data_IF_845772209389
#
_entry.id   IF_845772209389
#
_cell.length_a   1.000
_cell.length_b   1.000
_cell.length_c   1.000
_cell.angle_alpha   90.00
_cell.angle_beta   90.00
_cell.angle_gamma   90.00
#
_symmetry.space_group_name_H-M   'P 1'
#
loop_
_entity.id
_entity.type
_entity.pdbx_description
1 polymer ?
#
# COMPACT_ATOMS: atom_id res chain seq x y z
N UNK A 1 -12.88 -8.95 24.65
CA UNK A 1 -11.81 -9.56 25.01
C UNK A 1 -10.56 -8.15 24.45
N UNK A 2 -9.95 -8.07 25.23
CA UNK A 2 -8.82 -6.57 24.87
C UNK A 2 -7.99 -7.48 24.38
N UNK A 3 -6.87 -6.46 23.47
CA UNK A 3 -6.12 -6.99 22.46
C UNK A 3 -4.90 -7.44 23.28
N UNK A 4 -4.02 -8.26 23.54
CA UNK A 4 -2.79 -8.04 23.90
C UNK A 4 -1.86 -7.48 23.20
N UNK A 5 -1.11 -6.81 24.31
CA UNK A 5 0.41 -6.09 23.67
C UNK A 5 1.17 -6.99 22.56
N UNK A 6 1.95 -6.47 22.02
CA UNK A 6 2.90 -7.35 21.24
C UNK A 6 3.54 -7.62 21.85
N UNK A 7 4.10 -9.00 22.14
CA UNK A 7 5.35 -9.07 23.28
C UNK A 7 6.58 -9.00 23.13
N UNK A 8 7.60 -8.75 24.04
CA UNK A 8 8.86 -8.54 23.61
C UNK A 8 9.27 -9.96 24.44
N UNK A 9 10.31 -10.38 23.46
CA UNK A 9 10.90 -11.89 23.84
C UNK A 9 11.64 -11.92 24.75
N UNK A 10 11.74 -12.96 25.66
CA UNK A 10 13.09 -12.84 26.48
C UNK A 10 14.76 -13.06 25.88
N UNK A 11 15.36 -12.46 26.35
CA UNK A 11 16.81 -12.35 25.88
C UNK A 11 17.54 -13.41 25.65
N UNK A 12 17.49 -13.99 26.62
CA UNK A 12 18.03 -15.48 26.43
C UNK A 12 17.20 -16.13 25.67
N UNK A 13 16.05 -16.22 25.46
CA UNK A 13 15.40 -17.26 24.60
C UNK A 13 15.27 -17.05 23.03
N UNK A 14 15.77 -15.45 22.69
CA UNK A 14 16.06 -14.69 21.56
C UNK A 14 17.12 -15.36 21.11
N UNK A 15 18.84 -15.06 21.97
CA UNK A 15 19.95 -15.30 21.41
C UNK A 15 19.89 -16.59 21.25
N UNK A 16 19.73 -17.61 21.75
CA UNK A 16 19.34 -19.14 22.27
C UNK A 16 18.91 -19.44 20.48
N UNK A 17 17.29 -19.16 20.29
CA UNK A 17 17.02 -19.41 18.68
C UNK A 17 17.65 -18.21 17.82
N UNK A 18 18.11 -17.33 17.98
CA UNK A 18 19.13 -16.88 17.10
C UNK A 18 20.75 -17.79 16.56
N UNK A 19 20.97 -18.07 17.80
CA UNK A 19 22.26 -18.86 17.56
C UNK A 19 21.88 -20.54 16.70
N UNK A 20 20.72 -20.89 17.46
CA UNK A 20 20.53 -22.30 16.50
C UNK A 20 19.98 -21.87 14.98
N UNK A 21 19.47 -20.71 14.48
CA UNK A 21 19.89 -20.47 13.33
C UNK A 21 20.95 -20.15 12.58
N UNK A 22 21.74 -19.35 13.52
CA UNK A 22 23.19 -18.89 12.87
C UNK A 22 24.24 -20.40 12.74
N UNK A 23 24.23 -21.14 13.57
CA UNK A 23 24.71 -22.40 13.36
C UNK A 23 24.60 -23.07 11.86
N UNK A 24 23.57 -23.32 11.30
CA UNK A 24 22.97 -23.75 10.14
C UNK A 24 23.99 -23.34 9.09
N UNK A 25 24.09 -21.93 9.10
CA UNK A 25 24.75 -20.52 8.30
C UNK A 25 26.05 -20.51 7.66
N UNK A 26 26.74 -20.31 9.54
CA UNK A 26 27.77 -19.80 9.54
C UNK A 26 28.57 -20.68 9.56
N UNK A 27 30.37 -21.11 9.22
CA UNK A 27 31.42 -21.93 9.54
C UNK A 27 31.22 -22.02 10.65
N UNK A 28 31.99 -23.16 11.54
CA UNK A 28 32.35 -23.26 12.87
C UNK A 28 33.22 -22.43 13.55
N UNK A 29 33.92 -22.10 12.46
CA UNK A 29 34.75 -20.81 13.60
C UNK A 29 33.90 -19.42 13.43
N UNK A 30 33.17 -18.76 12.68
CA UNK A 30 32.80 -17.61 12.65
C UNK A 30 31.46 -18.09 14.05
N UNK A 31 30.77 -18.90 13.95
CA UNK A 31 29.73 -19.12 14.78
C UNK A 31 30.57 -19.24 16.28
N UNK A 32 32.02 -19.98 16.26
CA UNK A 32 32.52 -19.83 18.04
C UNK A 32 32.57 -18.34 17.98
N UNK A 33 33.30 -17.46 17.34
CA UNK A 33 33.68 -16.08 17.14
C UNK A 33 31.74 -15.20 17.87
N UNK A 34 30.99 -15.84 17.14
CA UNK A 34 29.80 -14.86 17.54
C UNK A 34 29.43 -15.44 18.69
N UNK A 35 29.32 -16.39 19.12
CA UNK A 35 29.46 -17.10 20.69
C UNK A 35 30.27 -16.32 21.69
N UNK A 36 31.21 -16.30 21.35
CA UNK A 36 32.37 -15.63 22.61
C UNK A 36 31.83 -14.25 22.50
N UNK A 37 31.34 -13.40 21.10
CA UNK A 37 30.98 -11.43 21.50
C UNK A 37 29.80 -11.83 22.22
N UNK A 38 28.72 -12.33 22.24
CA UNK A 38 27.57 -12.79 22.87
C UNK A 38 27.70 -12.96 24.44
N UNK A 39 28.66 -13.53 25.12
CA UNK A 39 29.27 -13.59 26.16
C UNK A 39 29.79 -12.28 26.51
N UNK A 40 30.84 -11.84 26.16
CA UNK A 40 31.18 -10.78 25.94
C UNK A 40 30.92 -9.13 26.54
N UNK A 41 29.61 -9.17 25.44
CA UNK A 41 28.84 -8.45 25.43
C UNK A 41 27.72 -8.28 26.67
N UNK A 42 27.47 -9.38 27.58
CA UNK A 42 25.88 -9.69 27.87
C UNK A 42 25.02 -8.53 28.95
N UNK A 43 26.26 -8.04 29.47
CA UNK A 43 25.88 -6.39 30.10
C UNK A 43 24.90 -5.74 29.40
N UNK A 44 25.72 -5.37 28.10
CA UNK A 44 25.28 -4.21 27.18
C UNK A 44 23.79 -4.76 26.47
N UNK A 45 23.85 -6.69 26.14
CA UNK A 45 22.30 -7.19 25.78
C UNK A 45 21.52 -6.78 26.67
N UNK A 46 21.81 -6.80 28.29
CA UNK A 46 20.48 -6.58 28.94
C UNK A 46 20.41 -5.72 28.86
N UNK A 47 20.93 -4.44 29.01
CA UNK A 47 20.81 -3.02 29.04
C UNK A 47 19.66 -2.29 28.07
N UNK A 48 20.49 -3.16 26.46
CA UNK A 48 19.34 -2.98 25.28
C UNK A 48 17.76 -3.34 25.60
N UNK A 49 18.06 -4.57 26.56
CA UNK A 49 16.62 -5.33 26.20
C UNK A 49 15.61 -4.70 27.50
N UNK A 50 16.26 -4.14 28.44
CA UNK A 50 15.52 -3.05 29.79
C UNK A 50 15.41 -2.09 28.69
N UNK A 51 15.87 -1.01 27.86
CA UNK A 51 15.25 0.07 27.35
C UNK A 51 14.60 -0.44 25.85
N UNK A 52 14.75 -1.32 25.61
CA UNK A 52 13.57 -2.30 25.00
C UNK A 52 11.65 -2.39 25.55
N UNK A 53 12.12 -2.99 26.53
CA UNK A 53 11.01 -3.14 27.51
C UNK A 53 10.29 -1.48 27.78
N UNK A 54 11.23 -0.84 28.29
CA UNK A 54 10.40 0.24 28.79
C UNK A 54 9.69 1.16 27.62
N UNK A 55 10.50 0.74 26.26
CA UNK A 55 10.43 1.73 25.40
C UNK A 55 8.61 1.32 24.57
N UNK A 56 8.85 -0.37 24.66
CA UNK A 56 7.59 -0.65 24.63
C UNK A 56 6.42 -0.91 25.19
N UNK A 57 6.73 -0.42 26.77
CA UNK A 57 5.69 -0.56 27.76
C UNK A 57 4.47 0.14 27.26
N UNK A 58 2.98 -0.14 27.16
CA UNK A 58 1.93 0.69 26.83
C UNK A 58 1.54 1.11 25.36
N UNK A 59 2.76 0.83 24.80
CA UNK A 59 2.13 0.16 23.61
C UNK A 59 1.60 -1.29 22.55
N UNK A 60 0.18 -1.09 21.89
CA UNK A 60 -0.62 -2.27 21.13
C UNK A 60 0.97 -3.08 20.74
N UNK A 61 1.82 -2.21 19.67
CA UNK A 61 3.02 -2.84 19.32
C UNK A 61 4.14 -2.13 18.75
N UNK A 62 5.24 -2.43 19.56
CA UNK A 62 6.26 -1.69 20.10
C UNK A 62 7.09 -0.99 18.55
N UNK A 63 7.05 -2.77 17.47
CA UNK A 63 7.93 -2.68 16.46
C UNK A 63 7.37 -2.09 15.30
N UNK A 64 5.96 -1.94 15.34
CA UNK A 64 5.50 -1.29 14.29
C UNK A 64 5.85 0.22 13.36
N UNK A 65 6.15 1.28 14.66
CA UNK A 65 6.79 2.51 14.10
C UNK A 65 8.42 2.30 13.41
N UNK A 66 8.91 1.00 14.16
CA UNK A 66 10.62 0.97 13.37
C UNK A 66 10.78 0.35 11.98
N UNK A 67 9.68 -0.80 12.40
CA UNK A 67 9.66 -1.50 10.73
C UNK A 67 9.38 -0.37 9.64
N UNK A 68 8.24 0.41 10.22
CA UNK A 68 7.59 1.37 9.19
C UNK A 68 8.77 2.31 8.76
N UNK A 69 9.11 2.70 9.29
CA UNK A 69 10.25 3.90 9.11
C UNK A 69 11.24 3.16 8.92
N UNK A 70 11.92 2.06 8.86
CA UNK A 70 13.08 1.03 7.96
C UNK A 70 12.45 0.73 6.11
N UNK A 71 10.80 0.17 6.22
CA UNK A 71 10.79 0.74 4.69
C UNK A 71 10.49 1.79 4.06
N UNK A 72 10.09 3.52 4.98
CA UNK A 72 9.68 4.30 4.29
C UNK A 72 11.15 5.30 4.11
N UNK A 73 12.47 4.56 4.61
CA UNK A 73 13.94 4.81 4.01
C UNK A 73 14.59 4.21 3.02
N UNK A 74 13.51 3.40 2.79
CA UNK A 74 14.09 2.56 1.14
C UNK A 74 14.23 3.60 -0.30
N UNK A 75 15.13 3.93 -0.74
CA UNK A 75 15.06 4.42 -1.71
C UNK A 75 14.79 3.98 -2.77
N UNK A 76 14.77 2.56 -3.06
CA UNK A 76 14.36 1.95 -3.92
C UNK A 76 13.51 2.13 -4.87
N UNK A 77 12.83 2.29 -6.07
CA UNK A 77 11.78 1.84 -6.38
C UNK A 77 10.43 1.06 -6.42
N UNK A 78 9.56 1.52 -5.59
CA UNK A 78 8.50 0.42 -4.61
C UNK A 78 7.91 -0.66 -5.74
N UNK A 79 7.86 -0.97 -7.32
CA UNK A 79 7.76 -1.78 -8.05
C UNK A 79 8.70 -3.16 -7.60
N UNK A 80 9.89 -2.73 -7.34
CA UNK A 80 10.85 -4.36 -7.45
C UNK A 80 11.61 -3.85 -6.14
N UNK A 81 11.33 -3.21 -5.02
CA UNK A 81 11.72 -2.98 -3.57
C UNK A 81 10.27 -3.80 -2.67
N UNK A 82 9.40 -2.89 -2.73
CA UNK A 82 8.60 -3.23 -1.81
C UNK A 82 7.45 -3.66 -2.00
N UNK A 83 6.87 -3.45 -3.44
CA UNK A 83 5.47 -3.98 -3.99
C UNK A 83 5.23 -5.21 -3.75
N UNK A 84 3.80 -5.75 -3.31
CA UNK A 84 3.66 -7.41 -3.45
C UNK A 84 2.36 -7.48 -4.56
N UNK A 85 2.56 -7.91 -5.66
CA UNK A 85 1.40 -8.39 -6.68
C UNK A 85 0.88 -9.25 -5.78
N UNK A 86 -0.53 -9.55 -6.04
CA UNK A 86 -1.44 -10.13 -6.16
C UNK A 86 -2.25 -10.46 -7.15
N UNK A 87 -2.37 -12.12 -7.65
CA UNK A 87 -3.73 -12.11 -8.83
C UNK A 87 -5.01 -12.67 -7.80
N UNK A 88 -6.43 -12.34 -8.02
CA UNK A 88 -7.46 -12.47 -7.76
C UNK A 88 -7.63 -13.69 -9.04
N UNK A 89 -8.23 -15.02 -8.40
CA UNK A 89 -8.38 -15.97 -9.53
C UNK A 89 -9.83 -15.42 -9.94
N UNK A 90 -10.58 -15.89 -11.42
CA UNK A 90 -11.09 -15.49 -12.57
C UNK A 90 -12.93 -16.00 -11.56
N UNK A 91 -13.87 -14.73 -11.41
CA UNK A 91 -14.89 -15.51 -10.87
C UNK A 91 -15.46 -16.31 -11.32
N UNK A 92 -16.49 -17.25 -10.69
CA UNK A 92 -16.76 -18.19 -11.40
C UNK A 92 -18.05 -17.96 -11.81
N UNK A 93 -18.77 -17.01 -10.90
CA UNK A 93 -20.00 -16.38 -11.20
C UNK A 93 -20.41 -15.49 -12.22
N UNK A 94 -19.50 -15.45 -13.11
CA UNK A 94 -19.35 -14.16 -13.58
C UNK A 94 -18.86 -14.43 -14.59
N UNK A 95 -18.96 -15.59 -15.99
CA UNK A 95 -18.40 -15.65 -17.30
C UNK A 95 -18.71 -15.29 -18.55
N UNK A 96 -19.71 -14.06 -17.90
CA UNK A 96 -20.14 -13.50 -19.23
C UNK A 96 -20.03 -12.21 -19.58
N UNK A 97 -19.21 -11.90 -18.09
CA UNK A 97 -19.33 -10.54 -17.74
C UNK A 97 -18.16 -9.49 -18.23
N UNK A 98 -18.38 -8.08 -18.63
CA UNK A 98 -17.48 -7.29 -19.11
C UNK A 98 -16.19 -7.19 -17.71
N UNK A 99 -15.59 -6.69 -18.53
CA UNK A 99 -13.82 -6.62 -17.50
C UNK A 99 -14.31 -5.71 -16.31
N UNK A 100 -15.40 -4.69 -16.81
CA UNK A 100 -16.17 -3.19 -16.04
C UNK A 100 -16.76 -3.43 -15.20
N UNK A 101 -17.95 -4.63 -15.29
CA UNK A 101 -18.97 -5.32 -14.31
C UNK A 101 -17.81 -5.48 -13.38
N UNK A 102 -16.85 -6.93 -13.19
CA UNK A 102 -16.40 -6.90 -12.36
C UNK A 102 -15.31 -5.82 -11.78
N UNK A 103 -14.76 -5.29 -12.26
CA UNK A 103 -14.78 -3.80 -11.50
C UNK A 103 -15.07 -3.11 -10.74
N UNK A 104 -16.18 -2.60 -11.34
CA UNK A 104 -16.98 -1.56 -10.31
C UNK A 104 -17.62 -2.66 -9.30
N UNK A 105 -17.62 -4.31 -9.17
CA UNK A 105 -17.92 -4.83 -8.35
C UNK A 105 -16.52 -5.16 -7.02
N UNK A 106 -15.78 -5.35 -7.38
CA UNK A 106 -14.59 -5.01 -6.79
C UNK A 106 -14.28 -3.71 -6.18
N UNK A 107 -14.34 -2.54 -6.50
CA UNK A 107 -14.85 -1.27 -5.87
C UNK A 107 -15.47 -1.11 -5.51
N UNK A 108 -16.83 -1.40 -5.33
CA UNK A 108 -17.98 -1.45 -4.09
C UNK A 108 -17.74 -2.18 -3.48
N UNK A 109 -17.05 -3.46 -3.29
CA UNK A 109 -17.03 -4.64 -2.00
C UNK A 109 -15.89 -3.63 -1.40
N UNK A 110 -14.63 -2.64 -1.83
CA UNK A 110 -13.53 -2.10 -1.12
C UNK A 110 -13.86 -0.84 -0.42
N UNK A 111 -14.97 -0.15 -1.05
CA UNK A 111 -16.32 0.71 -0.64
C UNK A 111 -16.24 0.30 0.87
N UNK A 112 -17.53 -0.99 0.58
CA UNK A 112 -17.80 -0.99 1.73
C UNK A 112 -17.06 -2.09 2.99
N UNK A 113 -15.96 -2.71 2.35
CA UNK A 113 -15.03 -2.63 3.70
C UNK A 113 -14.52 -1.47 4.02
N UNK A 114 -14.24 -0.59 3.47
CA UNK A 114 -13.97 0.87 4.29
C UNK A 114 -14.68 1.13 5.33
N UNK A 115 -15.99 1.55 4.43
CA UNK A 115 -17.24 2.07 5.40
C UNK A 115 -17.62 1.12 6.45
N UNK A 116 -17.63 0.41 6.02
CA UNK A 116 -18.26 -1.32 7.12
C UNK A 116 -17.35 -2.10 7.44
N UNK A 117 -15.77 -1.95 8.62
CA UNK A 117 -14.83 -3.23 8.26
C UNK A 117 -15.44 -4.44 9.06
N UNK A 118 -16.57 -4.12 10.03
CA UNK A 118 -17.17 -5.13 10.49
C UNK A 118 -18.04 -6.48 9.80
N UNK A 119 -17.99 -6.16 8.81
CA UNK A 119 -18.68 -7.00 7.69
C UNK A 119 -17.51 -8.30 7.48
N UNK A 120 -15.97 -8.00 7.47
CA UNK A 120 -14.83 -8.75 8.02
C UNK A 120 -14.07 -9.20 8.98
N UNK A 121 -14.24 -8.21 10.08
CA UNK A 121 -14.10 -8.32 11.42
C UNK A 121 -14.64 -9.50 11.69
N UNK A 122 -14.01 -10.46 12.38
CA UNK A 122 -14.98 -11.89 13.47
C UNK A 122 -14.91 -11.49 14.43
N UNK A 123 -15.44 -11.53 15.41
CA UNK A 123 -15.40 -11.92 16.87
C UNK A 123 -14.00 -11.41 17.72
N UNK A 124 -12.73 -11.74 16.39
CA UNK A 124 -11.46 -11.48 17.08
C UNK A 124 -10.87 -9.92 17.09
N UNK A 125 -10.61 -9.34 18.26
CA UNK A 125 -10.01 -7.90 18.39
C UNK A 125 -8.85 -8.28 16.98
N UNK A 126 -8.29 -7.20 16.15
CA UNK A 126 -7.57 -6.87 15.66
C UNK A 126 -6.71 -5.47 15.87
N UNK A 127 -5.50 -5.87 15.65
CA UNK A 127 -4.43 -4.76 15.56
C UNK A 127 -4.96 -3.34 14.47
N UNK A 128 -5.20 -2.06 14.75
CA UNK A 128 -6.21 -1.32 14.48
C UNK A 128 -5.19 0.05 13.78
N UNK A 129 -3.76 -0.20 14.42
CA UNK A 129 -2.70 1.19 13.61
C UNK A 129 -2.60 0.27 12.27
N UNK A 130 -2.21 -0.63 11.63
CA UNK A 130 -1.95 -0.81 10.35
C UNK A 130 -3.28 -0.73 9.72
N UNK A 131 -4.53 -1.39 10.16
CA UNK A 131 -5.57 -1.15 9.61
C UNK A 131 -6.06 0.17 9.00
N UNK A 132 -6.10 1.15 10.07
CA UNK A 132 -6.38 3.02 9.56
C UNK A 132 -5.59 3.26 8.68
N UNK A 133 -4.34 2.25 8.09
CA UNK A 133 -3.50 2.89 7.05
C UNK A 133 -3.58 2.61 5.33
N UNK A 134 -4.39 1.33 5.47
CA UNK A 134 -4.52 0.30 3.95
C UNK A 134 -5.18 1.64 3.47
N UNK A 135 -6.37 2.32 3.78
CA UNK A 135 -7.06 3.15 3.06
C UNK A 135 -7.06 4.38 3.14
N UNK A 136 -7.02 5.07 1.71
CA UNK A 136 -7.54 6.73 2.00
C UNK A 136 -5.95 7.17 2.33
N UNK A 137 -5.05 6.49 2.21
CA UNK A 137 -3.69 7.00 2.54
C UNK A 137 -2.54 6.78 1.38
N UNK A 138 -1.65 7.82 1.32
CA UNK A 138 -0.61 7.23 -0.08
C UNK A 138 0.89 7.29 0.90
N UNK A 139 1.44 7.20 -0.01
CA UNK A 139 2.98 6.92 0.28
C UNK A 139 3.97 8.69 -0.22
N UNK A 140 4.14 9.15 0.03
CA UNK A 140 4.44 10.62 -0.10
C UNK A 140 6.20 10.19 -0.19
N UNK A 141 6.73 10.54 -1.44
CA UNK A 141 8.33 10.40 -1.62
C UNK A 141 8.72 11.51 -0.43
N UNK A 142 10.13 11.62 0.14
CA UNK A 142 10.53 12.70 1.00
C UNK A 142 11.83 12.42 0.29
N UNK A 143 12.48 13.91 1.36
CA UNK A 143 13.59 14.17 0.82
C UNK A 143 14.75 13.07 1.42
N UNK A 144 14.35 12.80 2.79
CA UNK A 144 15.26 11.84 3.40
C UNK A 144 14.47 10.45 3.86
N UNK A 145 13.21 10.52 3.81
CA UNK A 145 12.35 9.27 4.10
C UNK A 145 11.15 10.14 3.78
N UNK A 146 9.98 8.76 3.34
CA UNK A 146 9.02 8.92 2.62
C UNK A 146 7.78 8.81 4.07
N UNK A 147 7.07 9.18 3.78
CA UNK A 147 5.80 9.38 4.28
C UNK A 147 4.46 8.97 3.96
N UNK A 148 3.67 8.26 4.87
CA UNK A 148 2.32 7.71 5.25
C UNK A 148 1.40 8.71 5.13
N UNK A 149 1.05 9.39 4.08
CA UNK A 149 -0.10 10.76 4.53
C UNK A 149 -1.67 10.03 4.46
N UNK A 150 -2.85 10.27 5.64
CA UNK A 150 -3.50 10.17 5.59
C UNK A 150 -4.80 11.34 5.02
N UNK A 151 -5.65 10.51 4.72
CA UNK A 151 -7.15 11.29 3.94
C UNK A 151 -7.98 10.78 4.45
N UNK A 152 -8.48 11.12 5.52
CA UNK A 152 -9.95 10.65 6.09
C UNK A 152 -11.53 11.09 5.64
N UNK A 153 -11.30 12.14 5.14
CA UNK A 153 -12.57 12.75 4.76
C UNK A 153 -11.98 12.35 3.11
N UNK A 154 -11.80 11.84 2.39
CA UNK A 154 -11.88 11.33 1.17
C UNK A 154 -12.97 10.49 1.11
N UNK A 155 -13.49 10.65 -0.03
CA UNK A 155 -14.99 9.93 -0.84
C UNK A 155 -14.77 9.17 -1.81
N UNK A 156 -13.58 9.20 -2.89
CA UNK A 156 -13.70 9.05 -4.20
C UNK A 156 -12.06 7.80 -4.29
N UNK A 157 -12.35 6.74 -5.53
CA UNK A 157 -11.56 6.55 -6.13
C UNK A 157 -10.67 7.16 -7.01
N UNK A 158 -9.68 6.58 -7.42
CA UNK A 158 -8.99 7.37 -8.56
C UNK A 158 -9.14 6.01 -9.55
N UNK A 159 -9.58 6.40 -10.92
CA UNK A 159 -9.59 5.22 -11.87
C UNK A 159 -8.24 5.86 -12.95
N UNK A 160 -7.93 5.35 -13.17
CA UNK A 160 -6.84 5.18 -14.47
C UNK A 160 -6.78 4.31 -15.63
N UNK A 161 -6.84 4.72 -17.05
CA UNK A 161 -7.68 4.13 -17.94
C UNK A 161 -6.66 4.78 -19.12
N UNK A 162 -7.06 4.48 -20.36
CA UNK A 162 -6.21 5.11 -21.39
C UNK A 162 -6.75 6.08 -21.40
N UNK A 163 -8.09 6.80 -21.03
CA UNK A 163 -9.22 8.23 -21.08
C UNK A 163 -8.42 9.27 -20.26
N UNK A 164 -7.30 8.86 -19.26
CA UNK A 164 -6.66 9.64 -18.36
C UNK A 164 -6.44 9.06 -17.07
N UNK A 165 -6.49 9.96 -16.33
CA UNK A 165 -7.18 10.13 -14.73
C UNK A 165 -8.41 10.55 -14.40
N UNK A 166 -9.41 9.68 -13.36
CA UNK A 166 -10.95 9.89 -12.94
C UNK A 166 -11.23 9.88 -11.67
N UNK A 167 -11.49 10.98 -10.76
CA UNK A 167 -12.16 10.57 -9.41
C UNK A 167 -13.41 9.85 -9.64
N UNK A 168 -13.54 8.95 -8.84
CA UNK A 168 -14.98 7.90 -8.64
C UNK A 168 -15.49 8.31 -7.47
N UNK A 169 -16.67 8.52 -7.36
CA UNK A 169 -17.39 8.76 -6.45
C UNK A 169 -17.58 7.40 -6.05
N UNK A 170 -16.83 6.42 -4.82
CA UNK A 170 -17.62 5.70 -4.11
C UNK A 170 -17.74 5.49 -2.67
N UNK A 171 -18.08 6.90 -2.08
CA UNK A 171 -18.61 6.68 -0.36
C UNK A 171 -19.68 7.84 -1.03
N UNK A 172 -20.59 8.06 -0.11
CA UNK A 172 -21.04 9.33 0.37
C UNK A 172 -21.08 9.67 1.82
N UNK A 173 -21.12 10.97 2.26
CA UNK A 173 -21.43 11.73 3.72
C UNK A 173 -22.77 12.12 3.87
N UNK A 174 -23.91 11.38 3.98
CA UNK A 174 -25.63 12.22 4.20
C UNK A 174 -25.25 13.63 4.67
N UNK A 175 -24.49 13.99 5.77
CA UNK A 175 -24.65 15.07 6.92
C UNK A 175 -23.12 15.46 7.44
N UNK A 176 -22.96 16.26 7.47
CA UNK A 176 -21.70 16.50 7.91
C UNK A 176 -21.44 16.05 9.06
N UNK A 177 -20.18 14.86 9.38
CA UNK A 177 -19.88 14.46 10.94
C UNK A 177 -20.64 12.98 10.75
N UNK A 178 -21.50 12.86 9.65
CA UNK A 178 -22.16 11.52 9.41
C UNK A 178 -21.82 10.27 9.50
N UNK A 179 -21.97 8.62 9.46
CA UNK A 179 -21.29 7.60 9.06
C UNK A 179 -20.87 7.85 7.31
N UNK A 180 -19.98 6.80 6.78
CA UNK A 180 -19.66 6.60 5.41
C UNK A 180 -20.73 5.67 5.17
N UNK A 181 -21.51 5.65 3.46
CA UNK A 181 -21.95 5.07 3.42
C UNK A 181 -21.39 4.77 2.15
N UNK A 182 -21.23 3.70 1.16
CA UNK A 182 -20.52 3.18 -0.23
C UNK A 182 -21.82 3.49 -0.98
N UNK A 183 -21.51 4.11 -2.21
CA UNK A 183 -22.49 4.04 -3.33
C UNK A 183 -23.17 2.92 -3.70
N UNK A 184 -24.09 3.06 -4.72
CA UNK A 184 -24.39 1.59 -5.22
C UNK A 184 -23.67 1.08 -6.52
N UNK A 185 -23.53 -0.22 -6.31
CA UNK A 185 -22.95 -1.50 -7.31
C UNK A 185 -23.38 -0.21 -8.69
N UNK A 186 -24.52 -0.21 -9.06
CA UNK A 186 -24.92 0.63 -10.28
C UNK A 186 -24.14 1.89 -10.40
N UNK A 187 -24.55 2.93 -9.32
CA UNK A 187 -23.80 4.29 -9.81
C UNK A 187 -22.16 4.10 -9.70
N UNK A 188 -21.81 2.99 -9.22
CA UNK A 188 -19.88 3.05 -9.37
C UNK A 188 -19.79 2.39 -10.79
N UNK A 189 -20.76 1.61 -11.01
CA UNK A 189 -20.60 0.69 -12.72
C UNK A 189 -20.49 2.01 -13.72
N UNK A 190 -22.07 2.92 -13.70
CA UNK A 190 -22.08 4.13 -14.53
C UNK A 190 -21.07 5.14 -14.53
N UNK A 191 -20.49 5.27 -13.25
CA UNK A 191 -18.92 6.38 -13.64
C UNK A 191 -17.99 5.65 -14.05
N UNK A 192 -17.74 4.34 -13.68
CA UNK A 192 -16.63 3.79 -14.66
C UNK A 192 -16.90 3.48 -16.39
N UNK A 193 -17.86 3.21 -16.05
CA UNK A 193 -18.58 3.08 -18.06
C UNK A 193 -18.51 4.53 -18.66
N UNK A 194 -18.47 5.91 -17.85
CA UNK A 194 -19.26 6.93 -18.56
C UNK A 194 -16.89 7.60 -18.81
N UNK A 195 -16.63 7.10 -17.74
CA UNK A 195 -15.21 7.73 -17.62
C UNK A 195 -13.97 6.62 -18.91
N UNK A 196 -14.81 4.90 -18.85
CA UNK A 196 -14.07 4.63 -19.77
C UNK A 196 -14.13 4.51 -21.30
N UNK A 197 -15.36 5.38 -21.77
CA UNK A 197 -15.63 5.42 -22.61
C UNK A 197 -15.56 6.97 -23.47
N UNK A 198 -14.47 7.87 -22.96
CA UNK A 198 -13.83 9.12 -22.92
C UNK A 198 -12.97 8.91 -23.61
N UNK A 199 -12.59 10.15 -24.62
CA UNK A 199 -11.68 9.65 -25.97
C UNK A 199 -10.11 9.50 -25.09
N UNK A 200 -9.32 8.82 -25.57
CA UNK A 200 -7.89 8.63 -25.07
C UNK A 200 -7.42 10.18 -24.97
N UNK A 201 -6.51 10.09 -23.95
CA UNK A 201 -6.02 11.47 -23.46
C UNK A 201 -5.46 12.05 -24.36
N UNK A 202 -5.31 13.38 -24.64
CA UNK A 202 -3.91 13.50 -25.82
C UNK A 202 -2.10 13.85 -24.43
N UNK A 203 -1.63 14.15 -25.25
CA UNK A 203 0.15 14.12 -24.48
C UNK A 203 -0.53 14.79 -23.38
N UNK A 204 -0.89 16.12 -23.04
CA UNK A 204 -0.93 17.20 -21.70
C UNK A 204 -1.92 16.07 -21.08
N UNK A 205 -2.63 15.60 -20.90
CA UNK A 205 -3.42 14.56 -19.96
C UNK A 205 -3.17 13.11 -19.83
N UNK A 206 -2.33 12.67 -20.17
CA UNK A 206 -1.66 11.17 -20.37
C UNK A 206 -1.60 11.13 -18.79
N UNK A 207 -2.15 10.03 -17.72
CA UNK A 207 -2.30 9.90 -16.50
C UNK A 207 -0.95 9.03 -16.38
N UNK A 208 -0.24 8.43 -17.43
CA UNK A 208 0.81 7.44 -17.28
C UNK A 208 1.91 7.93 -17.07
N UNK A 209 2.22 9.20 -17.22
CA UNK A 209 3.44 10.12 -16.76
C UNK A 209 3.60 9.96 -15.48
N UNK A 210 2.27 10.47 -14.37
CA UNK A 210 2.66 11.06 -13.27
C UNK A 210 2.66 9.46 -12.46
N UNK A 211 2.03 8.41 -13.06
CA UNK A 211 2.06 6.99 -12.58
C UNK A 211 3.69 6.13 -13.01
N UNK A 212 3.88 6.48 -13.96
CA UNK A 212 5.43 6.34 -14.47
C UNK A 212 6.01 6.76 -13.15
N UNK A 213 6.12 8.34 -13.09
CA UNK A 213 6.97 8.97 -11.90
C UNK A 213 6.86 8.34 -10.69
N UNK A 214 5.61 7.85 -9.77
CA UNK A 214 5.84 6.94 -8.90
C UNK A 214 6.45 5.22 -8.86
N UNK A 215 7.01 5.18 -9.80
CA UNK A 215 7.78 4.01 -10.21
C UNK A 215 9.07 4.33 -10.21
N UNK A 216 9.64 5.64 -9.72
CA UNK A 216 10.98 5.96 -10.14
C UNK A 216 11.76 5.64 -9.02
N UNK A 217 13.48 5.91 -8.79
CA UNK A 217 13.62 5.59 -7.41
C UNK A 217 13.03 7.06 -6.43
N UNK A 218 13.23 6.45 -4.91
CA UNK A 218 12.14 7.27 -4.52
C UNK A 218 12.57 9.10 -4.33
N UNK A 219 13.98 9.50 -4.36
CA UNK A 219 14.69 10.86 -4.28
C UNK A 219 14.09 11.17 -5.29
N UNK A 220 14.34 10.46 -6.64
CA UNK A 220 14.01 11.05 -8.15
C UNK A 220 12.61 11.68 -8.19
N UNK A 221 11.94 10.84 -7.44
CA UNK A 221 10.24 10.83 -7.06
C UNK A 221 10.05 12.32 -6.34
N UNK A 222 10.65 12.48 -5.47
CA UNK A 222 10.48 13.63 -4.44
C UNK A 222 10.63 14.75 -4.90
N UNK A 223 11.66 14.50 -6.26
CA UNK A 223 12.93 15.99 -6.70
C UNK A 223 11.44 16.37 -7.86
N UNK A 224 10.72 15.52 -8.40
CA UNK A 224 9.50 15.66 -9.86
C UNK A 224 8.61 16.35 -8.58
N UNK A 225 7.86 15.17 -7.58
CA UNK A 225 6.78 15.90 -6.82
C UNK A 225 7.26 17.03 -6.35
N UNK A 226 7.63 17.54 -5.97
CA UNK A 226 8.88 19.08 -5.36
C UNK A 226 8.16 20.15 -6.54
N UNK A 227 8.77 19.75 -8.14
CA UNK A 227 8.53 20.65 -8.89
C UNK A 227 7.25 20.77 -9.84
N UNK A 228 6.13 19.77 -9.34
CA UNK A 228 5.24 19.28 -9.62
C UNK A 228 4.23 20.97 -8.84
N UNK A 229 4.14 20.25 -7.57
CA UNK A 229 3.56 21.23 -6.04
C UNK A 229 4.36 22.56 -6.21
N UNK A 230 5.77 22.92 -6.68
CA UNK A 230 5.98 24.18 -6.71
C UNK A 230 5.39 25.62 -7.87
N UNK A 231 5.23 24.63 -9.34
CA UNK A 231 4.84 24.91 -9.68
C UNK A 231 3.04 25.39 -10.00
N UNK A 232 2.40 24.85 -9.19
CA UNK A 232 1.21 24.63 -8.83
C UNK A 232 0.11 24.49 -9.33
N UNK A 233 -0.85 25.04 -9.81
CA UNK A 233 -2.18 24.80 -11.07
C UNK A 233 -3.10 23.49 -11.11
N UNK A 234 -3.35 23.57 -12.26
CA UNK A 234 -4.11 22.23 -12.25
C UNK A 234 -3.28 20.72 -12.31
N UNK A 235 -2.08 20.77 -13.00
CA UNK A 235 -1.31 19.39 -12.31
C UNK A 235 -1.12 19.48 -10.59
N UNK A 236 -0.94 20.31 -9.99
CA UNK A 236 -0.79 19.93 -8.32
C UNK A 236 -2.17 19.60 -7.92
N UNK A 237 -3.32 19.83 -8.05
CA UNK A 237 -4.55 19.58 -8.08
C UNK A 237 -4.69 18.30 -8.19
N UNK A 238 -4.48 17.89 -9.14
CA UNK A 238 -4.87 16.73 -9.99
C UNK A 238 -3.81 15.66 -9.33
N UNK A 239 -2.66 15.99 -8.81
CA UNK A 239 -1.38 14.55 -7.58
C UNK A 239 -2.41 15.00 -6.64
N UNK A 240 -2.89 16.24 -5.79
CA UNK A 240 -3.22 15.86 -4.51
C UNK A 240 -4.83 14.95 -4.70
N UNK A 241 -5.51 15.34 -5.68
CA UNK A 241 -6.49 14.26 -6.22
C UNK A 241 -6.43 13.01 -6.11
N UNK A 242 -5.06 12.28 -6.69
CA UNK A 242 -4.82 11.39 -6.83
C UNK A 242 -4.19 10.56 -5.50
N UNK A 243 -3.53 11.65 -4.88
CA UNK A 243 -2.33 11.17 -3.49
C UNK A 243 -3.72 11.45 -2.40
N UNK A 244 -4.98 11.98 -2.73
CA UNK A 244 -5.99 12.02 -1.28
C UNK A 244 -7.18 10.38 -1.67
N UNK A 245 -7.11 9.84 -2.79
CA UNK A 245 -8.12 9.20 -3.25
C UNK A 245 -7.89 7.69 -1.95
N UNK A 246 -9.12 7.04 -1.87
CA UNK A 246 -9.23 5.86 -1.49
C UNK A 246 -8.59 4.84 -1.20
N UNK A 247 -8.61 4.66 -2.43
CA UNK A 247 -8.12 3.48 -3.63
C UNK A 247 -7.51 3.80 -4.78
N UNK A 248 -6.78 3.25 -5.36
CA UNK A 248 -6.46 3.45 -6.83
C UNK A 248 -7.10 2.17 -7.92
N UNK A 249 -7.71 2.64 -8.89
CA UNK A 249 -8.27 1.31 -10.06
C UNK A 249 -7.64 1.90 -11.13
N UNK A 250 -7.31 0.31 -11.80
CA UNK A 250 -6.54 0.62 -13.09
C UNK A 250 -7.25 0.27 -14.69
N UNK A 251 -7.25 0.61 -15.09
CA UNK A 251 -7.99 -0.31 -16.34
C UNK A 251 -7.19 -0.28 -17.77
N UNK A 252 -6.14 -1.45 -17.93
CA UNK A 252 -5.49 -1.67 -18.91
C UNK A 252 -6.11 -2.67 -19.82
N UNK A 253 -6.04 -1.75 -21.38
CA UNK A 253 -6.75 -2.23 -22.35
C UNK A 253 -6.07 -3.74 -22.84
N UNK A 254 -5.20 -3.94 -22.26
CA UNK A 254 -4.36 -5.32 -22.58
C UNK A 254 -5.17 -6.21 -22.90
N UNK A 255 -5.24 -7.89 -23.15
CA UNK A 255 -5.69 -9.17 -22.87
C UNK A 255 -4.41 -9.53 -21.16
N UNK A 256 -5.22 -10.17 -20.38
CA UNK A 256 -4.38 -10.92 -19.50
C UNK A 256 -3.32 -12.22 -19.97
N UNK A 257 -1.84 -11.78 -19.32
CA UNK A 257 -1.28 -13.06 -20.06
C UNK A 257 -1.61 -14.08 -19.83
N UNK A 258 -1.57 -15.32 -20.65
CA UNK A 258 -1.70 -16.48 -20.66
C UNK A 258 -1.35 -17.45 -19.42
N UNK A 259 -0.35 -16.85 -18.76
CA UNK A 259 0.92 -17.37 -17.48
C UNK A 259 0.56 -16.76 -16.25
N UNK A 260 0.14 -17.12 -14.89
CA UNK A 260 0.31 -16.29 -13.85
C UNK A 260 1.89 -15.43 -13.65
N UNK A 261 2.96 -15.92 -13.82
CA UNK A 261 4.20 -15.60 -13.60
C UNK A 261 4.12 -13.89 -14.40
N UNK A 262 3.73 -14.23 -15.73
CA UNK A 262 3.68 -12.85 -16.44
C UNK A 262 2.60 -12.04 -16.11
N UNK A 263 1.48 -12.57 -15.39
CA UNK A 263 0.54 -11.73 -14.88
C UNK A 263 0.72 -10.81 -13.65
N UNK A 264 1.67 -11.69 -12.77
CA UNK A 264 2.42 -10.84 -11.56
C UNK A 264 2.93 -10.05 -11.93
N UNK A 265 4.29 -10.10 -12.82
CA UNK A 265 4.99 -9.40 -13.48
C UNK A 265 4.26 -8.10 -14.05
N UNK A 266 3.07 -8.41 -15.00
CA UNK A 266 2.09 -6.88 -15.67
C UNK A 266 1.72 -6.21 -14.46
N UNK A 267 1.28 -7.11 -13.13
CA UNK A 267 0.95 -6.28 -12.12
C UNK A 267 1.44 -5.50 -11.44
N UNK A 268 2.52 -6.09 -11.25
CA UNK A 268 4.01 -5.89 -10.45
C UNK A 268 4.10 -4.32 -10.94
N UNK A 269 5.10 -4.25 -12.44
CA UNK A 269 5.51 -3.82 -12.89
C UNK A 269 5.30 -2.86 -14.26
N UNK A 270 3.70 -3.26 -14.82
CA UNK A 270 3.00 -2.60 -15.59
C UNK A 270 3.11 -3.29 -16.68
N UNK A 271 2.12 -3.74 -17.84
CA UNK A 271 2.53 -4.19 -19.39
C UNK A 271 3.86 -4.10 -20.01
N UNK A 272 4.36 -4.53 -20.67
CA UNK A 272 5.52 -5.01 -21.65
C UNK A 272 4.34 -3.75 -22.46
N UNK A 273 5.42 -2.91 -23.08
CA UNK A 273 5.40 -1.95 -24.07
C UNK A 273 3.92 -1.24 -24.00
N UNK A 274 3.02 -1.49 -22.64
CA UNK A 274 1.92 -0.07 -22.49
C UNK A 274 2.46 0.83 -21.15
N UNK A 275 1.65 2.53 -21.71
CA UNK A 275 1.44 2.80 -20.55
C UNK A 275 1.47 2.46 -19.07
N UNK A 276 2.44 2.75 -18.53
CA UNK A 276 2.02 2.48 -16.99
C UNK A 276 0.99 3.17 -15.98
N UNK A 277 0.08 2.86 -16.27
CA UNK A 277 -1.27 3.64 -15.25
C UNK A 277 -1.00 3.33 -13.85
N UNK A 278 -0.18 2.63 -13.27
CA UNK A 278 -0.45 2.61 -11.84
C UNK A 278 0.45 3.46 -11.35
N UNK A 279 -0.17 3.60 -10.44
CA UNK A 279 0.23 4.74 -8.97
C UNK A 279 0.69 3.90 -7.48
N UNK A 280 2.21 3.67 -7.81
CA UNK A 280 2.59 3.06 -7.07
C UNK A 280 2.53 3.24 -5.60
N UNK A 281 2.48 4.62 -5.10
CA UNK A 281 2.19 5.21 -3.97
C UNK A 281 1.06 4.83 -3.34
N UNK A 282 -0.21 4.39 -3.56
CA UNK A 282 -1.42 4.18 -3.12
C UNK A 282 -0.77 2.42 -2.11
N UNK A 283 -1.41 2.48 -1.09
CA UNK A 283 -0.68 1.30 0.00
C UNK A 283 -1.57 0.23 -0.84
N UNK A 284 -3.65 0.30 -0.86
CA UNK A 284 -4.42 -0.20 -1.32
C UNK A 284 -4.63 -0.61 -2.93
N UNK A 285 -3.85 -2.00 -2.94
CA UNK A 285 -4.03 -2.09 -4.40
C UNK A 285 -4.77 -3.21 -4.79
#
# INVERSE_FOLDING_TARGET
MALHDYPIPDLDTTLQEAGRVLQLTLSPDLYMQYKNALSQQREILQEAQRKLSDAGSGRENWVTEQFKSRLLSCSDPLPTSTAIPTVLPQSRAWKDDTHLGRAAALVWAMAKLYSEPWLVERDVPMERTQQSEVFAASRLPGKKQDEIKLYPDSLHAILTCRAGAFPIQILHRPSPGGPLTALSLGNIYDQLEHSSNQPAAGADKDASAICGFSSLPRREWYDVREKVLKRGGPTAGSLDLMESAILAVSLEDGPAPSDVASTLNAIRLGGRGWSCLRHYDKVSK
#
